data_IF_147249136752
#
_entry.id   IF_147249136752
#
_cell.length_a   1.000
_cell.length_b   1.000
_cell.length_c   1.000
_cell.angle_alpha   90.00
_cell.angle_beta   90.00
_cell.angle_gamma   90.00
#
_symmetry.space_group_name_H-M   'P 1'
#
loop_
_entity.id
_entity.type
_entity.pdbx_description
1 polymer ?
#
# COMPACT_ATOMS: atom_id res chain seq x y z
N UNK A 1 6.81 -27.97 14.47
CA UNK A 1 6.99 -27.63 12.76
C UNK A 1 6.78 -26.15 12.79
N UNK A 2 8.16 -25.64 12.73
CA UNK A 2 8.10 -24.21 12.73
C UNK A 2 7.99 -23.75 11.29
N UNK A 3 6.50 -23.00 11.26
CA UNK A 3 6.63 -22.39 9.72
C UNK A 3 7.12 -21.11 9.21
N UNK A 4 7.84 -21.09 8.71
CA UNK A 4 9.10 -19.72 7.94
C UNK A 4 8.06 -19.34 7.63
N UNK A 5 7.73 -17.89 7.91
CA UNK A 5 6.38 -16.62 7.64
C UNK A 5 7.60 -15.63 6.97
N UNK A 6 6.98 -15.74 5.51
CA UNK A 6 7.58 -14.92 4.90
C UNK A 6 7.29 -13.22 5.52
N UNK A 7 8.40 -12.38 6.13
CA UNK A 7 7.55 -10.86 6.93
C UNK A 7 8.17 -10.16 5.82
N UNK A 8 8.93 -10.13 4.53
CA UNK A 8 9.06 -9.15 3.77
C UNK A 8 8.71 -9.98 2.38
N UNK A 9 8.58 -9.37 1.34
CA UNK A 9 8.34 -9.28 0.07
C UNK A 9 8.90 -8.20 -1.00
N UNK A 10 9.88 -8.22 -1.63
CA UNK A 10 10.91 -7.75 -2.28
C UNK A 10 10.74 -8.34 -3.79
N UNK A 11 10.05 -7.68 -4.64
CA UNK A 11 9.84 -8.51 -6.25
C UNK A 11 10.49 -7.18 -6.87
N UNK A 12 11.79 -7.37 -7.44
CA UNK A 12 12.60 -6.31 -8.38
C UNK A 12 12.37 -6.81 -9.87
N UNK A 13 11.48 -6.53 -10.33
CA UNK A 13 11.35 -7.13 -11.65
C UNK A 13 9.82 -7.01 -12.05
N UNK A 14 9.18 -7.13 -13.58
CA UNK A 14 8.02 -7.78 -13.79
C UNK A 14 7.43 -8.58 -13.23
N UNK A 15 6.42 -8.78 -12.50
CA UNK A 15 5.89 -9.84 -12.18
C UNK A 15 4.58 -9.74 -11.90
N UNK A 16 3.79 -10.74 -12.91
CA UNK A 16 2.30 -10.73 -12.60
C UNK A 16 1.79 -10.54 -10.84
N UNK A 17 2.37 -10.56 -10.08
CA UNK A 17 2.01 -10.26 -8.89
C UNK A 17 -0.03 -9.68 -8.85
N UNK A 18 -0.47 -10.75 -8.47
CA UNK A 18 -2.20 -10.61 -8.49
C UNK A 18 -2.58 -9.69 -7.31
N UNK A 19 -4.48 -9.65 -7.39
CA UNK A 19 -4.74 -8.63 -6.66
C UNK A 19 -5.02 -9.79 -5.23
N UNK A 20 -5.06 -11.45 -6.05
CA UNK A 20 -5.25 -12.18 -5.23
C UNK A 20 -4.09 -12.91 -4.25
N UNK A 21 -2.65 -12.80 -4.58
CA UNK A 21 -1.33 -12.79 -4.21
C UNK A 21 -1.35 -11.97 -2.75
N UNK A 22 -1.81 -10.56 -3.30
CA UNK A 22 -1.75 -10.08 -1.91
C UNK A 22 -2.85 -10.31 -0.64
N UNK A 23 -3.65 -11.22 -1.12
CA UNK A 23 -4.54 -11.38 -0.13
C UNK A 23 -4.14 -12.84 0.77
N UNK A 24 -3.33 -13.45 0.38
CA UNK A 24 -2.84 -14.68 0.84
C UNK A 24 -2.20 -14.90 2.34
N UNK A 25 -0.98 -13.38 1.91
CA UNK A 25 -0.02 -13.33 3.04
C UNK A 25 0.44 -12.63 4.30
N UNK A 26 0.64 -12.68 5.22
CA UNK A 26 0.86 -11.45 6.04
C UNK A 26 2.44 -11.01 6.16
N UNK A 27 2.10 -9.96 5.07
CA UNK A 27 3.15 -9.42 4.98
C UNK A 27 3.40 -8.68 5.53
N UNK A 28 4.77 -7.85 6.06
CA UNK A 28 5.04 -6.57 7.18
C UNK A 28 5.45 -5.85 6.31
N UNK A 29 6.64 -5.66 5.50
CA UNK A 29 7.02 -4.99 4.19
C UNK A 29 6.77 -5.61 2.44
N UNK A 30 6.05 -4.88 2.07
CA UNK A 30 5.69 -5.34 0.30
C UNK A 30 6.52 -4.11 -0.55
N UNK A 31 7.52 -4.68 -1.39
CA UNK A 31 7.56 -4.13 -1.73
C UNK A 31 7.98 -4.06 -3.02
N UNK A 32 6.83 -3.57 -4.41
CA UNK A 32 6.50 -3.96 -5.63
C UNK A 32 6.72 -2.94 -7.00
N UNK A 33 8.22 -2.98 -7.31
CA UNK A 33 8.95 -1.80 -7.76
C UNK A 33 8.13 -1.97 -9.22
N UNK A 34 7.71 -3.17 -9.82
CA UNK A 34 7.16 -3.42 -11.18
C UNK A 34 6.40 -4.25 -11.41
N UNK A 35 5.36 -4.33 -10.53
CA UNK A 35 4.17 -5.02 -10.78
C UNK A 35 2.87 -4.28 -11.04
N UNK A 36 2.12 -4.53 -12.10
CA UNK A 36 0.95 -4.17 -11.38
C UNK A 36 -0.60 -4.25 -11.13
N UNK A 37 -0.60 -3.46 -10.14
CA UNK A 37 -1.40 -2.83 -9.42
C UNK A 37 -2.46 -1.92 -9.53
N UNK A 38 -4.08 -2.93 -9.70
CA UNK A 38 -5.23 -2.41 -10.45
C UNK A 38 -5.76 -1.15 -8.79
N UNK A 39 -6.30 -0.29 -9.10
CA UNK A 39 -7.32 0.51 -8.25
C UNK A 39 -7.45 -0.41 -7.28
N UNK A 40 -8.26 -1.14 -7.76
CA UNK A 40 -8.90 -2.41 -6.64
C UNK A 40 -7.69 -3.19 -5.48
N UNK A 41 -7.06 -3.24 -5.95
CA UNK A 41 -6.12 -4.25 -5.11
C UNK A 41 -5.52 -2.60 -4.02
N UNK A 42 -5.11 -1.27 -4.91
CA UNK A 42 -4.60 -0.36 -4.06
C UNK A 42 -5.61 -0.01 -2.80
N UNK A 43 -7.00 -0.14 -3.23
CA UNK A 43 -7.92 0.11 -2.50
C UNK A 43 -8.14 -0.78 -1.65
N UNK A 44 -7.92 -1.81 -2.01
CA UNK A 44 -8.28 -3.00 -0.57
C UNK A 44 -6.60 -2.60 0.56
N UNK A 45 -5.72 -2.53 -0.25
CA UNK A 45 -4.76 -1.85 0.83
C UNK A 45 -4.94 -0.82 1.99
N UNK A 46 -5.62 0.05 1.74
CA UNK A 46 -5.65 1.11 2.21
C UNK A 46 -6.92 0.67 3.46
N UNK A 47 -8.17 0.31 2.75
CA UNK A 47 -8.98 -0.67 3.67
C UNK A 47 -8.60 -1.59 5.05
N UNK A 48 -7.25 -2.11 4.72
CA UNK A 48 -6.51 -2.99 5.33
C UNK A 48 -5.68 -2.39 6.13
N UNK A 49 -5.25 -1.17 5.57
CA UNK A 49 -4.24 -0.21 6.90
C UNK A 49 -5.59 0.60 7.61
N UNK A 50 -6.04 1.14 7.44
CA UNK A 50 -7.90 1.45 8.04
C UNK A 50 -7.59 0.33 9.04
N UNK A 51 -8.33 -0.52 9.12
CA UNK A 51 -8.56 -1.59 10.18
C UNK A 51 -7.76 -2.32 10.72
N UNK A 52 -6.77 -1.73 10.73
CA UNK A 52 -5.34 -2.62 11.17
C UNK A 52 -5.24 -4.34 10.65
N UNK A 53 -6.03 -4.59 10.12
CA UNK A 53 -6.45 -5.99 9.89
C UNK A 53 -4.85 -6.50 9.21
N UNK A 54 -4.36 -6.07 8.77
CA UNK A 54 -2.41 -6.42 8.58
C UNK A 54 -1.83 -5.10 9.25
N UNK A 55 -0.19 -6.00 9.64
CA UNK A 55 0.79 -5.49 10.21
C UNK A 55 1.75 -4.81 9.03
N UNK A 56 0.87 -4.14 7.73
CA UNK A 56 1.80 -3.46 6.58
C UNK A 56 2.42 -2.55 7.18
N UNK A 57 3.68 -2.28 7.43
CA UNK A 57 4.44 -1.16 7.70
C UNK A 57 5.36 -0.69 6.79
N UNK A 58 5.08 -0.58 5.51
CA UNK A 58 5.41 -0.29 4.46
C UNK A 58 5.28 -0.57 3.32
N UNK A 59 4.74 0.13 2.21
CA UNK A 59 4.22 -0.80 0.64
C UNK A 59 4.47 0.50 -0.58
N UNK A 60 5.41 -0.18 -1.28
CA UNK A 60 5.99 0.87 -2.32
C UNK A 60 5.35 0.37 -3.72
N UNK A 61 4.67 0.50 -4.59
CA UNK A 61 4.20 0.02 -6.34
C UNK A 61 4.41 1.25 -6.82
N UNK A 62 4.76 0.77 -8.27
CA UNK A 62 5.05 1.85 -9.47
C UNK A 62 3.09 1.55 -9.61
N UNK A 63 3.13 3.49 -9.61
CA UNK A 63 1.64 3.23 -10.74
C UNK A 63 1.88 3.33 -12.25
N UNK A 64 0.63 2.95 -12.70
CA UNK A 64 0.25 2.89 -14.24
C UNK A 64 -0.56 4.43 -14.61
N UNK A 65 -0.35 4.89 -15.30
CA UNK A 65 -0.72 6.44 -15.90
C UNK A 65 -1.98 6.81 -15.89
N UNK A 66 -2.48 5.49 -15.69
CA UNK A 66 -4.73 5.37 -15.42
C UNK A 66 -4.88 5.70 -14.43
N UNK A 67 -4.22 5.42 -13.22
CA UNK A 67 -4.42 5.43 -11.79
C UNK A 67 -4.69 6.54 -11.21
N UNK A 68 -6.09 7.75 -11.17
CA UNK A 68 -6.45 9.12 -10.43
C UNK A 68 -6.50 8.38 -8.94
N UNK A 69 -5.06 9.17 -8.27
CA UNK A 69 -4.41 8.53 -7.04
C UNK A 69 -5.72 9.84 -5.68
N UNK A 70 -5.76 10.31 -6.43
CA UNK A 70 -6.56 11.82 -5.69
C UNK A 70 -7.99 11.47 -5.40
N UNK A 71 -8.32 10.87 -6.17
CA UNK A 71 -10.20 10.50 -6.47
C UNK A 71 -10.22 8.98 -5.61
N UNK A 72 -9.01 8.32 -5.70
CA UNK A 72 -8.82 6.85 -4.84
C UNK A 72 -9.19 7.05 -3.13
N UNK A 73 -7.63 8.18 -2.78
CA UNK A 73 -7.61 8.72 -1.83
C UNK A 73 -9.07 9.37 -0.93
N UNK A 74 -9.57 10.32 -1.51
CA UNK A 74 -10.40 10.99 -1.09
C UNK A 74 -11.71 10.33 -0.36
N UNK A 75 -12.04 8.94 -0.97
CA UNK A 75 -12.85 8.06 -0.56
C UNK A 75 -12.03 7.72 0.89
N UNK A 76 -11.32 7.56 1.09
CA UNK A 76 -10.82 6.90 2.62
C UNK A 76 -11.29 7.98 3.65
N UNK A 77 -11.74 7.65 4.87
CA UNK A 77 -11.60 8.22 5.67
C UNK A 77 -10.41 8.76 6.59
N UNK A 78 -10.30 9.65 7.23
CA UNK A 78 -9.16 10.28 8.26
C UNK A 78 -7.95 10.18 7.21
N UNK A 79 -7.74 10.73 6.20
CA UNK A 79 -7.20 10.77 4.90
C UNK A 79 -6.97 12.36 5.07
N UNK A 80 -5.94 12.42 5.55
CA UNK A 80 -5.36 14.29 5.39
C UNK A 80 -4.70 14.96 4.48
N UNK A 81 -4.64 15.67 3.11
CA UNK A 81 -3.55 16.00 2.24
C UNK A 81 -2.16 17.15 3.15
N UNK A 82 -1.19 16.82 2.77
CA UNK A 82 -0.49 17.62 3.67
C UNK A 82 0.87 18.11 3.08
N UNK A 83 0.65 18.01 1.63
CA UNK A 83 1.46 18.34 0.44
C UNK A 83 1.06 18.32 -0.89
N UNK A 84 1.75 18.53 -1.98
CA UNK A 84 1.76 17.84 -3.12
C UNK A 84 2.11 16.99 -3.33
N UNK A 85 0.99 15.85 -3.97
CA UNK A 85 1.19 14.60 -3.94
C UNK A 85 1.99 13.51 -2.22
N UNK A 86 1.21 14.24 -1.42
CA UNK A 86 1.45 13.84 -0.04
C UNK A 86 0.31 13.62 0.78
N UNK A 87 0.42 12.77 1.77
CA UNK A 87 -1.02 12.89 2.21
C UNK A 87 -0.58 11.84 4.11
N UNK A 88 -1.30 12.21 4.80
CA UNK A 88 -1.41 11.17 6.24
C UNK A 88 -3.12 10.61 6.08
N UNK A 89 -2.39 9.36 6.32
CA UNK A 89 -4.07 7.75 6.66
C UNK A 89 -3.49 7.96 8.28
N UNK A 90 -4.60 8.10 8.77
CA UNK A 90 -4.74 7.55 10.36
C UNK A 90 -6.11 6.41 10.56
N UNK A 91 -5.01 5.50 10.78
CA UNK A 91 -6.15 3.51 11.07
C UNK A 91 -6.45 4.43 12.66
N UNK A 92 -7.83 2.73 12.77
CA UNK A 92 -8.15 2.71 13.78
C UNK A 92 -7.40 2.58 15.09
N UNK A 93 -6.14 2.57 15.22
CA UNK A 93 -5.40 2.34 16.00
C UNK A 93 -4.98 3.91 16.28
N UNK A 94 -5.22 4.99 15.87
CA UNK A 94 -4.36 6.22 15.44
C UNK A 94 -2.84 6.38 15.02
N UNK A 95 -2.66 5.28 14.81
CA UNK A 95 -1.27 5.09 14.50
C UNK A 95 -1.42 5.83 12.70
N UNK A 96 -0.23 6.60 12.27
CA UNK A 96 -0.05 7.11 10.97
C UNK A 96 0.49 6.70 9.87
N UNK A 97 0.05 6.76 8.92
CA UNK A 97 0.91 6.17 7.79
C UNK A 97 0.84 7.77 6.73
N UNK A 98 2.21 7.80 6.51
CA UNK A 98 2.41 8.81 5.08
C UNK A 98 2.53 8.27 3.94
N UNK A 99 1.51 8.55 3.16
CA UNK A 99 1.31 8.09 1.75
C UNK A 99 2.20 9.12 0.74
N UNK A 100 2.81 9.03 -0.05
CA UNK A 100 3.97 9.43 -1.20
C UNK A 100 3.84 9.29 -2.54
N UNK A 101 3.82 10.49 -3.61
CA UNK A 101 3.85 9.78 -5.22
C UNK A 101 5.42 10.29 -5.64
N UNK A 102 5.89 9.84 -5.51
CA UNK A 102 7.50 10.57 -5.96
C UNK A 102 7.87 9.31 -7.45
N UNK A 103 7.98 10.29 -8.49
CA UNK A 103 8.73 9.37 -9.70
C UNK A 103 7.92 8.50 -10.28
N UNK A 104 6.52 8.40 -10.30
CA UNK A 104 5.59 7.72 -10.21
C UNK A 104 5.73 6.06 -9.86
N UNK A 105 6.07 6.48 -8.63
CA UNK A 105 6.28 5.50 -7.24
C UNK A 105 5.02 5.75 -6.39
N UNK A 106 4.01 5.33 -6.25
CA UNK A 106 3.29 5.33 -4.66
C UNK A 106 3.89 4.53 -3.58
N UNK A 107 4.11 5.45 -2.43
CA UNK A 107 4.76 4.92 -1.11
C UNK A 107 3.60 4.82 -0.07
N UNK A 108 3.72 3.82 0.85
CA UNK A 108 2.58 4.13 2.05
C UNK A 108 3.71 3.50 3.44
N UNK A 109 4.16 4.56 4.06
CA UNK A 109 5.09 4.54 5.12
C UNK A 109 4.27 4.20 6.74
N UNK A 110 4.70 3.77 7.67
CA UNK A 110 4.11 4.12 9.17
C UNK A 110 5.18 5.25 9.83
N UNK A 111 4.85 6.26 10.08
CA UNK A 111 6.08 6.98 10.95
C UNK A 111 5.68 7.10 12.39
#
# INVERSE_FOLDING_TARGET
MLALVLKELILPGECDFSDDDSSSTDYKTLCLERCRISEYALRRFHEELLDCSRKIYAFEVKLQDEIDVDRLLSALPNIERIGERQWNLRNIRDEIMEIRIENDKYSCDAI
#
